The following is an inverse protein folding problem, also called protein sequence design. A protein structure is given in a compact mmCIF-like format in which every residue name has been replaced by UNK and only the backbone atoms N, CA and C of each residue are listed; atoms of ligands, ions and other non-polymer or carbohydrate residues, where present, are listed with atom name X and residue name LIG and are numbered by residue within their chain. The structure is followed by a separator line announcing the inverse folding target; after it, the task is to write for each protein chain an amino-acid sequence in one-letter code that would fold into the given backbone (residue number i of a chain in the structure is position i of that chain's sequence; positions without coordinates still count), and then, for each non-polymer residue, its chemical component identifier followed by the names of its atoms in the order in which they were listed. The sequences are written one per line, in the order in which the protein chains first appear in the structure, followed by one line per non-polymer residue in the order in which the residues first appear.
data_IF_192895469768
#
_entry.id   IF_192895469768
#
_cell.length_a   1.000
_cell.length_b   1.000
_cell.length_c   1.000
_cell.angle_alpha   90.00
_cell.angle_beta   90.00
_cell.angle_gamma   90.00
#
_symmetry.space_group_name_H-M   'P 1'
#
loop_
_entity.id
_entity.type
_entity.pdbx_description
1 polymer ?
#
# COMPACT_ATOMS: atom_id res chain seq x y z
N UNK A 1 35.62 -69.41 -5.94
CA UNK A 1 35.02 -67.68 -5.36
C UNK A 1 35.32 -66.57 -5.24
N UNK A 2 34.49 -66.05 -5.76
CA UNK A 2 34.58 -63.86 -5.65
C UNK A 2 35.19 -63.41 -6.72
N UNK A 3 34.44 -63.85 -7.98
CA UNK A 3 34.35 -62.37 -9.03
C UNK A 3 34.27 -60.84 -8.99
N UNK A 4 34.96 -60.12 -8.66
CA UNK A 4 34.95 -58.70 -8.53
C UNK A 4 34.71 -58.53 -9.88
N UNK A 5 33.01 -58.17 -9.94
CA UNK A 5 33.24 -56.88 -11.25
C UNK A 5 32.84 -55.73 -10.70
N UNK A 6 34.40 -55.09 -11.45
CA UNK A 6 33.86 -53.53 -11.43
C UNK A 6 33.53 -52.88 -12.33
N UNK A 7 31.86 -52.43 -11.58
CA UNK A 7 30.96 -51.29 -12.46
C UNK A 7 31.28 -49.96 -12.03
N UNK A 8 31.62 -49.57 -13.35
CA UNK A 8 32.21 -48.26 -13.57
C UNK A 8 30.53 -47.34 -13.97
N UNK A 9 30.27 -46.34 -12.54
CA UNK A 9 28.91 -45.99 -12.47
C UNK A 9 29.19 -44.53 -13.09
N UNK A 10 28.83 -44.43 -14.39
CA UNK A 10 28.75 -43.23 -14.89
C UNK A 10 27.48 -42.40 -14.51
N UNK A 11 28.10 -41.73 -13.73
CA UNK A 11 26.97 -40.50 -12.88
C UNK A 11 26.63 -39.01 -14.07
N UNK A 12 26.51 -39.27 -14.95
CA UNK A 12 25.65 -38.31 -15.88
C UNK A 12 24.88 -37.28 -15.04
N UNK A 13 25.65 -36.14 -14.42
CA UNK A 13 24.76 -35.04 -13.89
C UNK A 13 24.20 -33.98 -15.38
N UNK A 14 23.06 -34.23 -15.54
CA UNK A 14 22.46 -32.95 -16.69
C UNK A 14 22.13 -32.29 -15.37
N UNK A 15 23.00 -31.40 -15.79
CA UNK A 15 22.38 -29.93 -14.82
C UNK A 15 21.35 -29.56 -15.75
N UNK A 16 20.35 -30.03 -15.58
CA UNK A 16 18.86 -29.27 -15.92
C UNK A 16 19.07 -27.69 -15.54
N UNK A 17 19.08 -26.99 -16.38
CA UNK A 17 18.60 -25.49 -16.34
C UNK A 17 17.89 -25.75 -16.36
N UNK A 18 16.62 -25.29 -15.24
CA UNK A 18 14.96 -25.30 -15.24
C UNK A 18 15.02 -23.52 -15.94
N UNK A 19 15.09 -23.95 -17.09
CA UNK A 19 14.22 -22.21 -17.33
C UNK A 19 13.19 -22.63 -16.96
N UNK A 20 13.23 -21.38 -15.50
CA UNK A 20 11.49 -21.46 -15.46
C UNK A 20 10.58 -20.98 -16.13
N UNK A 21 10.07 -21.67 -16.58
CA UNK A 21 8.53 -20.83 -17.76
C UNK A 21 8.03 -20.13 -17.21
N UNK A 22 7.72 -19.41 -17.66
CA UNK A 22 6.85 -17.98 -17.07
C UNK A 22 5.39 -18.45 -17.04
N UNK A 23 5.11 -18.35 -15.63
CA UNK A 23 3.58 -19.09 -15.39
C UNK A 23 2.21 -17.72 -15.98
N UNK A 24 2.00 -18.63 -16.50
CA UNK A 24 0.76 -17.94 -16.98
C UNK A 24 0.16 -17.12 -16.32
N UNK A 25 0.03 -15.70 -16.75
CA UNK A 25 -0.06 -14.58 -15.67
C UNK A 25 -1.60 -14.63 -15.84
N UNK A 26 -2.28 -15.32 -14.68
CA UNK A 26 -3.79 -14.98 -14.96
C UNK A 26 -4.97 -15.47 -13.92
N UNK A 27 -4.42 -16.13 -12.60
CA UNK A 27 -4.72 -16.27 -11.25
C UNK A 27 -4.20 -15.24 -10.45
N UNK A 28 -3.85 -14.21 -10.49
CA UNK A 28 -3.28 -12.85 -9.37
C UNK A 28 -2.72 -13.50 -7.96
N UNK A 29 -2.28 -14.66 -7.89
CA UNK A 29 -1.36 -14.37 -6.86
C UNK A 29 -0.50 -13.92 -6.57
N UNK A 30 0.47 -13.38 -7.41
CA UNK A 30 1.51 -12.71 -7.20
C UNK A 30 1.17 -11.56 -7.96
N UNK A 31 1.67 -10.45 -7.27
CA UNK A 31 1.54 -9.22 -7.32
C UNK A 31 2.72 -7.79 -7.17
N UNK A 32 2.71 -7.20 -7.57
CA UNK A 32 3.87 -6.16 -7.52
C UNK A 32 3.34 -4.55 -7.80
N UNK A 33 4.29 -3.33 -7.02
CA UNK A 33 3.70 -2.50 -7.35
C UNK A 33 5.10 -2.13 -8.06
N UNK A 34 4.68 -0.86 -9.48
CA UNK A 34 5.32 -0.07 -10.54
C UNK A 34 5.15 1.07 -10.23
N UNK A 35 6.48 2.50 -10.66
CA UNK A 35 5.72 3.67 -11.04
C UNK A 35 6.27 3.75 -12.92
N UNK A 36 6.91 2.68 -13.28
CA UNK A 36 7.75 2.62 -14.75
C UNK A 36 7.04 1.56 -15.55
N UNK A 37 7.63 1.87 -16.68
CA UNK A 37 7.33 1.23 -17.85
C UNK A 37 8.09 -0.06 -17.78
N UNK A 38 7.73 -1.32 -18.24
CA UNK A 38 8.46 -2.48 -18.17
C UNK A 38 9.89 -2.59 -18.80
N UNK A 39 10.66 -2.95 -18.21
CA UNK A 39 12.06 -3.39 -18.47
C UNK A 39 12.83 -4.45 -18.00
N UNK A 40 13.56 -5.29 -18.73
CA UNK A 40 14.09 -6.52 -18.34
C UNK A 40 14.44 -6.84 -16.37
N UNK A 41 15.24 -5.70 -16.07
CA UNK A 41 15.96 -5.59 -14.64
C UNK A 41 15.00 -5.60 -13.70
N UNK A 42 13.67 -4.88 -14.10
CA UNK A 42 12.33 -4.84 -13.24
C UNK A 42 11.34 -5.64 -13.37
N UNK A 43 11.27 -7.28 -14.37
CA UNK A 43 10.68 -7.75 -14.44
C UNK A 43 10.61 -8.97 -13.06
N UNK A 44 9.41 -9.15 -12.81
CA UNK A 44 9.00 -10.13 -11.90
C UNK A 44 8.26 -11.28 -12.65
N UNK A 45 8.80 -12.65 -11.90
CA UNK A 45 7.76 -13.67 -12.63
C UNK A 45 6.05 -13.64 -11.37
N UNK A 46 5.31 -12.76 -12.16
CA UNK A 46 4.28 -12.06 -10.94
C UNK A 46 3.15 -12.04 -12.21
N UNK A 47 1.87 -12.03 -11.98
CA UNK A 47 0.68 -11.90 -12.28
C UNK A 47 -0.08 -10.81 -12.84
N UNK A 48 0.45 -9.87 -11.35
CA UNK A 48 -0.52 -8.82 -12.26
C UNK A 48 1.12 -7.75 -11.93
N UNK A 49 0.66 -6.53 -12.76
CA UNK A 49 1.43 -5.41 -12.54
C UNK A 49 0.91 -4.00 -11.89
N UNK A 50 0.73 -4.13 -10.75
CA UNK A 50 -0.04 -2.91 -10.31
C UNK A 50 0.82 -1.56 -10.22
N UNK A 51 0.36 -0.52 -11.74
CA UNK A 51 1.34 0.86 -11.91
C UNK A 51 0.43 1.64 -11.28
N UNK A 52 1.17 2.18 -10.22
CA UNK A 52 0.90 3.49 -9.94
C UNK A 52 0.52 4.82 -10.28
N UNK A 53 -0.37 5.66 -9.81
CA UNK A 53 -0.47 6.85 -10.50
C UNK A 53 -0.80 6.99 -11.66
N UNK A 54 -2.34 8.05 -11.03
CA UNK A 54 -3.18 7.82 -12.40
C UNK A 54 -2.70 9.46 -13.55
N UNK A 55 -1.70 9.40 -13.95
CA UNK A 55 -1.26 10.54 -14.93
C UNK A 55 -1.37 10.49 -16.65
N UNK A 56 -1.07 11.08 -17.40
CA UNK A 56 -1.18 10.91 -18.42
C UNK A 56 -0.47 10.01 -19.42
N UNK A 57 0.58 9.43 -18.72
CA UNK A 57 1.64 8.97 -18.77
C UNK A 57 1.09 7.31 -18.48
N UNK A 58 0.14 6.97 -17.74
CA UNK A 58 -0.61 5.66 -17.25
C UNK A 58 -0.70 4.41 -19.05
N UNK A 59 -1.66 5.21 -19.68
CA UNK A 59 -2.02 4.35 -20.50
C UNK A 59 -0.74 3.65 -21.55
N UNK A 60 0.64 4.57 -21.84
CA UNK A 60 1.78 4.01 -21.97
C UNK A 60 2.34 3.05 -21.05
N UNK A 61 2.78 3.49 -19.86
CA UNK A 61 2.89 2.52 -18.80
C UNK A 61 2.24 0.90 -18.79
N UNK A 62 1.32 1.28 -18.58
CA UNK A 62 0.20 0.09 -18.92
C UNK A 62 0.44 -1.23 -20.25
N UNK A 63 0.82 -0.19 -22.02
CA UNK A 63 0.84 -1.40 -22.46
C UNK A 63 2.66 -1.83 -22.38
N UNK A 64 2.72 -1.21 -22.12
CA UNK A 64 4.56 -2.23 -22.20
C UNK A 64 4.27 -3.45 -21.01
N UNK A 65 3.73 -3.37 -20.12
CA UNK A 65 3.33 -4.49 -18.95
C UNK A 65 2.27 -5.43 -19.92
N UNK A 66 0.97 -5.13 -20.31
CA UNK A 66 0.29 -5.91 -21.14
C UNK A 66 0.73 -6.65 -22.43
N UNK A 67 1.76 -5.63 -23.33
CA UNK A 67 2.61 -6.45 -24.66
C UNK A 67 3.22 -7.36 -23.93
N UNK A 68 3.67 -7.59 -22.41
CA UNK A 68 4.40 -8.85 -21.92
C UNK A 68 3.28 -9.96 -21.17
N UNK A 69 2.10 -9.52 -21.13
CA UNK A 69 1.02 -11.12 -20.81
C UNK A 69 0.76 -10.57 -19.34
N UNK A 70 0.93 -9.52 -18.77
CA UNK A 70 0.72 -9.17 -17.34
C UNK A 70 -1.13 -8.71 -17.24
N UNK A 71 -1.60 -8.72 -15.88
CA UNK A 71 -2.91 -8.08 -15.89
C UNK A 71 -2.45 -6.94 -15.11
N UNK A 72 -3.38 -6.24 -15.41
CA UNK A 72 -2.49 -4.44 -15.31
C UNK A 72 -3.92 -4.35 -13.81
N UNK A 73 -3.30 -3.46 -12.91
CA UNK A 73 -4.08 -2.80 -11.85
C UNK A 73 -3.42 -1.96 -11.78
N UNK A 74 -4.43 -0.59 -11.48
CA UNK A 74 -3.91 0.45 -11.19
C UNK A 74 -4.18 1.03 -9.59
N UNK A 75 -2.66 1.43 -8.99
CA UNK A 75 -2.82 1.94 -7.61
C UNK A 75 -2.92 3.77 -7.35
N UNK A 76 -3.30 3.97 -6.30
CA UNK A 76 -3.28 5.59 -5.99
C UNK A 76 -3.96 5.52 -4.59
N UNK A 77 -2.93 6.42 -4.25
CA UNK A 77 -3.71 7.49 -2.28
C UNK A 77 -4.77 7.22 -3.09
N UNK A 78 -5.91 7.52 -1.66
CA UNK A 78 -7.41 8.21 -1.82
C UNK A 78 -7.07 9.48 -0.92
N UNK A 79 -5.85 9.51 -0.19
CA UNK A 79 -5.73 10.58 1.09
C UNK A 79 -5.21 11.66 0.77
N UNK A 80 -3.98 11.33 -0.11
CA UNK A 80 -2.61 12.14 -0.51
C UNK A 80 -2.49 11.64 -2.05
N UNK A 81 -2.02 12.73 -2.51
CA UNK A 81 -0.85 12.49 -3.94
C UNK A 81 -1.08 13.62 -4.76
N UNK A 82 -0.73 13.38 -5.77
CA UNK A 82 -0.26 14.54 -6.79
C UNK A 82 -1.78 15.34 -7.14
N UNK A 83 -2.24 16.05 -6.26
CA UNK A 83 -3.76 16.59 -6.87
C UNK A 83 -3.34 18.03 -6.53
N UNK A 84 -3.16 18.25 -7.43
CA UNK A 84 -2.59 20.36 -7.22
C UNK A 84 -3.84 20.56 -8.17
N UNK A 85 -4.69 19.70 -9.06
CA UNK A 85 -5.88 20.02 -9.83
C UNK A 85 -6.68 20.20 -9.20
N UNK A 86 -6.95 19.56 -7.72
CA UNK A 86 -7.81 19.69 -6.84
C UNK A 86 -7.84 20.80 -5.77
N UNK A 87 -6.32 20.70 -5.39
CA UNK A 87 -6.16 22.27 -4.08
C UNK A 87 -6.58 23.38 -5.24
N UNK A 88 -6.12 23.79 -6.10
CA UNK A 88 -6.38 25.21 -6.59
C UNK A 88 -7.69 25.20 -7.69
N UNK A 89 -8.37 24.15 -7.43
CA UNK A 89 -9.33 24.44 -8.14
C UNK A 89 -9.72 24.11 -9.48
N UNK A 90 -8.34 23.34 -10.14
CA UNK A 90 -8.73 23.30 -11.64
C UNK A 90 -9.91 22.50 -12.49
N UNK A 91 -9.79 21.46 -11.32
CA UNK A 91 -10.91 20.66 -11.26
C UNK A 91 -11.84 21.58 -11.33
N UNK A 92 -12.83 21.90 -10.75
CA UNK A 92 -14.96 22.80 -10.60
C UNK A 92 -14.63 24.02 -10.09
N UNK A 93 -12.94 25.02 -10.73
CA UNK A 93 -12.98 26.23 -10.61
C UNK A 93 -13.11 26.90 -8.63
N UNK A 94 -13.09 25.69 -8.03
CA UNK A 94 -13.11 26.19 -6.63
C UNK A 94 -11.80 25.84 -6.10
N UNK A 95 -11.08 26.74 -5.00
CA UNK A 95 -10.28 26.53 -4.42
C UNK A 95 -10.24 25.76 -2.97
N UNK A 96 -9.85 24.25 -2.84
CA UNK A 96 -9.84 23.31 -1.54
C UNK A 96 -8.91 23.24 -0.84
N UNK A 97 -7.73 24.35 -0.70
CA UNK A 97 -6.79 24.06 0.23
C UNK A 97 -7.46 23.87 2.01
N UNK A 98 -8.57 24.15 2.08
CA UNK A 98 -9.68 24.55 3.34
C UNK A 98 -9.98 23.35 3.68
N UNK A 99 -9.36 22.24 2.35
CA UNK A 99 -9.99 20.96 3.06
C UNK A 99 -8.72 20.18 3.16
N UNK A 100 -7.62 20.83 2.92
CA UNK A 100 -5.92 20.22 3.89
C UNK A 100 -6.58 19.93 4.86
N UNK A 101 -6.06 18.40 5.60
CA UNK A 101 -5.99 18.30 6.97
C UNK A 101 -4.50 19.23 7.97
N UNK A 102 -5.62 19.75 9.23
CA UNK A 102 -4.48 20.68 9.71
C UNK A 102 -4.54 20.21 11.47
N UNK A 103 -3.39 20.48 11.96
CA UNK A 103 -3.49 20.42 13.75
C UNK A 103 -3.94 21.50 13.97
N UNK A 104 -3.83 21.59 15.66
CA UNK A 104 -4.15 22.52 16.22
C UNK A 104 -2.90 23.59 15.99
N UNK A 105 -3.63 25.15 15.70
CA UNK A 105 -2.60 25.71 15.01
C UNK A 105 -2.60 25.84 13.75
N UNK A 106 -3.13 25.46 13.09
CA UNK A 106 -2.85 25.93 11.61
C UNK A 106 -2.02 25.09 11.01
N UNK A 107 -0.67 24.11 11.36
CA UNK A 107 0.38 23.59 10.51
C UNK A 107 -0.69 22.79 9.95
N UNK A 108 -0.02 22.82 8.45
CA UNK A 108 -0.48 21.76 7.36
C UNK A 108 -0.10 20.07 7.67
N UNK A 109 -0.61 19.30 7.48
CA UNK A 109 -0.23 17.90 7.25
C UNK A 109 0.13 17.50 5.74
N UNK A 110 1.22 17.44 5.37
CA UNK A 110 1.74 16.60 4.77
C UNK A 110 2.53 15.72 4.16
N UNK A 111 2.72 15.10 2.74
CA UNK A 111 2.76 13.40 2.64
C UNK A 111 4.46 14.12 1.55
N UNK A 112 5.28 15.02 2.01
CA UNK A 112 6.53 14.71 1.84
C UNK A 112 6.03 16.26 0.96
N UNK A 113 6.47 17.08 -0.34
CA UNK A 113 6.66 18.36 -0.27
C UNK A 113 5.93 18.75 -1.75
N UNK A 114 4.26 19.79 -1.32
CA UNK A 114 3.45 19.94 -1.84
C UNK A 114 2.35 18.69 -2.26
N UNK A 115 2.34 17.97 -1.16
CA UNK A 115 2.13 16.91 -1.61
C UNK A 115 0.66 16.84 -0.27
N UNK A 116 -0.60 16.63 0.09
CA UNK A 116 -1.30 16.85 1.52
C UNK A 116 -1.98 15.99 1.73
N UNK A 117 -2.50 15.24 2.89
CA UNK A 117 -3.44 14.79 3.36
C UNK A 117 -4.81 15.65 3.54
N UNK A 118 -6.04 15.13 3.29
CA UNK A 118 -7.38 15.48 2.49
C UNK A 118 -7.94 15.50 3.76
N UNK A 119 -9.30 16.04 4.16
CA UNK A 119 -10.45 16.29 4.58
C UNK A 119 -11.39 16.02 3.11
N UNK A 120 -11.88 14.47 3.39
CA UNK A 120 -12.62 14.52 1.91
C UNK A 120 -14.20 14.68 2.09
N UNK A 121 -14.11 15.77 0.95
CA UNK A 121 -15.80 15.95 0.86
C UNK A 121 -16.59 15.19 -0.05
N UNK A 122 -17.65 15.47 -0.40
CA UNK A 122 -18.26 14.95 -2.16
C UNK A 122 -17.71 15.45 -2.81
N UNK A 123 -16.83 16.57 -2.82
CA UNK A 123 -16.34 17.43 -4.11
C UNK A 123 -14.87 16.63 -4.57
N UNK A 124 -14.33 16.14 -3.56
CA UNK A 124 -13.33 15.16 -3.19
C UNK A 124 -13.51 13.70 -4.26
N UNK A 125 -14.56 13.07 -3.37
CA UNK A 125 -15.28 12.04 -4.10
C UNK A 125 -15.24 11.89 -5.84
N UNK A 126 -15.95 12.64 -6.30
CA UNK A 126 -15.87 12.88 -7.44
C UNK A 126 -14.60 13.45 -8.71
N UNK A 127 -13.55 14.38 -7.91
CA UNK A 127 -12.40 14.70 -8.42
C UNK A 127 -11.86 13.01 -8.54
N UNK A 128 -11.52 12.24 -7.55
CA UNK A 128 -10.79 10.78 -7.66
C UNK A 128 -11.86 10.19 -8.57
N UNK A 129 -13.09 9.59 -8.33
CA UNK A 129 -13.77 9.37 -9.74
C UNK A 129 -13.34 9.83 -11.00
N UNK A 130 -12.83 11.43 -11.30
CA UNK A 130 -12.47 11.43 -12.34
C UNK A 130 -11.17 10.92 -12.82
N UNK A 131 -10.03 10.54 -12.11
CA UNK A 131 -9.15 10.19 -11.76
C UNK A 131 -9.30 8.41 -12.57
N UNK A 132 -10.14 7.43 -11.94
CA UNK A 132 -10.32 6.18 -11.85
C UNK A 132 -10.80 6.24 -13.09
N UNK A 133 -11.58 6.76 -13.78
CA UNK A 133 -12.46 6.95 -15.08
C UNK A 133 -11.12 7.06 -15.90
N UNK A 134 -9.95 7.79 -16.00
CA UNK A 134 -8.98 7.93 -16.74
C UNK A 134 -8.16 6.18 -16.80
N UNK A 135 -8.08 5.54 -15.47
CA UNK A 135 -7.38 4.15 -15.40
C UNK A 135 -8.68 3.62 -16.04
N UNK A 136 -9.83 3.30 -15.95
CA UNK A 136 -10.49 2.22 -16.49
C UNK A 136 -10.40 3.14 -18.15
N UNK A 137 -10.42 3.70 -18.95
CA UNK A 137 -10.29 4.09 -20.02
C UNK A 137 -9.07 3.73 -20.76
N UNK A 138 -7.70 3.63 -20.07
CA UNK A 138 -6.46 3.30 -20.32
C UNK A 138 -6.83 1.60 -20.05
N UNK A 139 -7.34 1.02 -19.49
CA UNK A 139 -8.09 -0.71 -19.45
C UNK A 139 -7.94 -1.08 -18.22
N UNK A 140 -7.58 -0.56 -17.10
CA UNK A 140 -7.19 -1.05 -16.02
C UNK A 140 -8.03 -2.39 -15.58
N UNK A 141 -7.56 -3.73 -14.71
CA UNK A 141 -8.29 -4.59 -14.78
C UNK A 141 -9.01 -4.44 -13.69
N UNK A 142 -8.12 -3.57 -12.26
CA UNK A 142 -8.18 -3.75 -10.92
C UNK A 142 -7.92 -2.31 -10.63
N UNK A 143 -8.78 -1.59 -9.40
CA UNK A 143 -8.23 -0.47 -8.73
C UNK A 143 -8.23 -0.72 -7.37
N UNK A 144 -6.69 0.01 -7.32
CA UNK A 144 -6.40 -0.14 -5.70
C UNK A 144 -6.34 1.28 -5.22
N UNK A 145 -7.45 2.03 -3.77
CA UNK A 145 -7.55 3.21 -3.33
C UNK A 145 -6.98 2.90 -2.35
N UNK A 146 -5.44 3.36 -2.18
CA UNK A 146 -4.74 3.10 -1.22
C UNK A 146 -5.25 3.99 0.22
N UNK A 147 -4.20 3.28 1.11
CA UNK A 147 -4.06 4.43 2.51
C UNK A 147 -5.51 5.28 2.42
N UNK A 148 -6.79 5.00 3.48
CA UNK A 148 -7.59 5.12 3.41
C UNK A 148 -7.47 6.26 5.17
N UNK A 149 -6.37 7.31 4.82
CA UNK A 149 -6.20 7.56 6.23
C UNK A 149 -6.66 9.17 6.47
N UNK A 150 -6.84 9.16 8.16
CA UNK A 150 -7.19 10.35 8.72
C UNK A 150 -6.37 10.56 10.14
N UNK A 151 -5.38 11.94 10.00
CA UNK A 151 -4.18 11.80 10.83
C UNK A 151 -5.55 11.84 12.28
N UNK A 152 -5.24 11.39 13.59
CA UNK A 152 -5.99 11.24 14.85
C UNK A 152 -5.42 13.16 15.27
N UNK A 153 -4.56 13.48 14.99
CA UNK A 153 -4.01 14.96 15.56
C UNK A 153 -4.51 16.44 14.44
N UNK A 154 -5.85 15.88 14.15
CA UNK A 154 -6.09 16.52 12.45
C UNK A 154 -7.25 17.06 13.04
N UNK A 155 -8.19 18.08 12.04
CA UNK A 155 -9.53 18.28 12.24
C UNK A 155 -9.79 19.51 12.68
N UNK A 156 -8.53 20.66 12.27
CA UNK A 156 -8.73 22.19 12.60
C UNK A 156 -9.32 22.42 11.06
N UNK A 157 -8.89 22.10 10.06
CA UNK A 157 -9.34 22.83 9.00
C UNK A 157 -11.04 22.93 8.82
N UNK A 158 -11.41 23.82 7.80
CA UNK A 158 -12.53 24.53 7.82
C UNK A 158 -13.30 23.39 6.84
N UNK A 159 -12.46 22.77 6.10
CA UNK A 159 -13.35 21.88 5.46
C UNK A 159 -14.23 20.49 6.43
N UNK A 160 -13.49 20.06 7.36
CA UNK A 160 -13.80 18.91 8.62
C UNK A 160 -14.75 19.92 9.56
N UNK A 161 -14.87 21.76 9.04
CA UNK A 161 -15.96 22.39 10.31
C UNK A 161 -17.08 21.86 9.63
N UNK A 162 -17.19 22.08 9.05
CA UNK A 162 -18.13 21.80 7.29
C UNK A 162 -19.06 20.73 7.54
N UNK A 163 -18.02 19.17 7.26
CA UNK A 163 -18.61 18.34 7.59
C UNK A 163 -18.91 17.70 8.85
N UNK A 164 -18.63 18.36 9.76
CA UNK A 164 -18.89 18.07 11.39
C UNK A 164 -20.38 18.94 11.24
N UNK A 165 -20.66 19.58 10.86
CA UNK A 165 -21.49 20.51 11.21
C UNK A 165 -23.01 20.26 10.13
N UNK A 166 -22.21 19.94 9.15
CA UNK A 166 -23.38 18.76 8.58
C UNK A 166 -24.09 17.28 8.93
N UNK A 167 -22.89 16.24 9.50
CA UNK A 167 -22.60 15.38 9.81
C UNK A 167 -23.26 15.49 11.34
N UNK A 168 -23.21 15.74 12.10
CA UNK A 168 -24.10 16.45 12.99
C UNK A 168 -25.20 17.21 13.44
N UNK A 169 -24.92 17.63 12.94
CA UNK A 169 -26.32 19.11 12.58
C UNK A 169 -25.52 20.19 14.35
N UNK A 170 -24.75 20.46 14.74
CA UNK A 170 -24.07 21.10 16.14
C UNK A 170 -23.09 21.81 15.44
N UNK A 171 -22.56 22.88 16.48
CA UNK A 171 -21.30 23.66 15.86
C UNK A 171 -20.25 22.88 16.13
N UNK A 172 -18.85 22.85 15.23
CA UNK A 172 -17.97 22.33 15.53
C UNK A 172 -17.27 22.39 16.86
N UNK A 173 -16.58 21.52 17.53
CA UNK A 173 -15.96 21.69 18.48
C UNK A 173 -14.47 20.87 18.60
N UNK A 174 -13.95 21.70 19.28
CA UNK A 174 -12.26 21.66 18.92
C UNK A 174 -11.95 19.92 19.64
N UNK A 175 -11.26 19.20 18.79
CA UNK A 175 -11.09 17.88 18.79
C UNK A 175 -10.78 17.46 19.89
N UNK A 176 -9.72 18.40 21.05
CA UNK A 176 -9.07 17.52 22.43
C UNK A 176 -9.20 18.78 23.13
N UNK A 177 -11.19 19.11 22.86
CA UNK A 177 -12.04 19.69 24.15
C UNK A 177 -12.36 18.65 24.94
N UNK A 178 -12.57 17.29 24.60
CA UNK A 178 -12.95 16.31 25.76
C UNK A 178 -12.71 15.24 25.21
N UNK A 179 -12.82 13.92 26.03
CA UNK A 179 -12.88 12.65 25.62
C UNK A 179 -13.83 12.54 24.39
N UNK A 180 -14.98 13.03 24.43
CA UNK A 180 -16.33 12.54 23.78
C UNK A 180 -15.94 13.60 22.21
N UNK A 181 -15.42 14.65 22.46
CA UNK A 181 -15.34 15.42 21.14
C UNK A 181 -13.69 15.02 20.34
N UNK A 182 -13.21 14.03 21.07
CA UNK A 182 -12.40 13.37 20.02
C UNK A 182 -12.22 12.10 19.60
N UNK A 183 -13.61 11.50 20.26
CA UNK A 183 -14.01 10.56 19.12
C UNK A 183 -14.83 10.50 19.03
N UNK A 184 -15.71 11.70 18.91
CA UNK A 184 -16.94 11.53 17.80
C UNK A 184 -16.36 12.87 16.21
N UNK A 185 -14.79 13.44 16.76
CA UNK A 185 -14.34 13.71 15.56
C UNK A 185 -13.54 12.50 15.05
N UNK A 186 -12.57 11.52 15.61
CA UNK A 186 -12.39 10.11 15.04
C UNK A 186 -13.63 9.80 14.00
N UNK A 187 -15.09 9.56 15.13
CA UNK A 187 -16.62 8.70 14.75
C UNK A 187 -16.54 9.44 13.28
N UNK A 188 -16.53 10.75 12.81
CA UNK A 188 -16.44 11.64 11.96
C UNK A 188 -15.51 11.36 10.67
N UNK A 189 -14.12 11.34 10.84
CA UNK A 189 -12.81 11.34 9.93
C UNK A 189 -12.97 9.72 9.38
N UNK A 190 -13.38 9.11 9.93
CA UNK A 190 -13.79 7.08 9.55
C UNK A 190 -15.06 7.47 8.56
N UNK A 191 -15.72 8.08 8.89
CA UNK A 191 -17.38 8.04 8.06
C UNK A 191 -16.70 9.05 6.44
N UNK A 192 -15.92 9.55 6.69
CA UNK A 192 -15.56 10.77 5.22
C UNK A 192 -14.82 10.09 4.71
N UNK A 193 -13.86 9.21 4.95
CA UNK A 193 -13.13 8.02 4.07
C UNK A 193 -13.84 6.99 3.82
N UNK A 194 -15.17 6.46 4.76
CA UNK A 194 -15.74 5.20 4.25
C UNK A 194 -16.68 5.74 3.05
N UNK A 195 -16.77 6.85 2.83
CA UNK A 195 -17.90 7.71 1.82
C UNK A 195 -17.30 7.67 0.85
N UNK A 196 -15.73 8.59 0.86
CA UNK A 196 -15.31 8.73 -0.06
C UNK A 196 -14.98 7.13 -0.86
N UNK A 197 -14.57 6.07 -0.55
CA UNK A 197 -14.15 4.84 -0.97
C UNK A 197 -15.37 4.46 -1.39
N UNK A 198 -16.93 4.39 -0.90
CA UNK A 198 -17.96 4.30 -1.39
C UNK A 198 -18.63 4.98 -2.84
N UNK A 199 -18.23 6.50 -2.73
CA UNK A 199 -18.42 7.05 -4.05
C UNK A 199 -17.48 6.30 -4.93
N UNK A 200 -16.17 6.15 -5.16
CA UNK A 200 -15.47 5.80 -6.06
C UNK A 200 -16.04 4.15 -6.63
N UNK A 201 -15.97 3.30 -5.46
CA UNK A 201 -16.33 2.10 -5.54
C UNK A 201 -17.81 1.70 -6.20
N UNK A 202 -18.92 2.71 -5.83
CA UNK A 202 -20.12 2.86 -6.44
C UNK A 202 -19.56 3.13 -8.00
N UNK A 203 -18.63 4.28 -8.37
CA UNK A 203 -18.76 4.70 -9.91
C UNK A 203 -18.45 3.83 -10.85
N UNK A 204 -17.25 2.83 -9.93
CA UNK A 204 -16.68 1.63 -11.02
C UNK A 204 -17.62 0.50 -11.12
N UNK A 205 -18.47 -0.01 -10.47
CA UNK A 205 -20.11 -0.60 -10.10
C UNK A 205 -20.81 -0.09 -11.44
N UNK A 206 -21.15 0.92 -11.31
CA UNK A 206 -21.81 1.89 -12.77
C UNK A 206 -21.15 1.53 -13.89
N UNK A 207 -19.68 2.10 -13.69
CA UNK A 207 -19.29 2.05 -14.99
C UNK A 207 -19.02 0.63 -15.74
N UNK A 208 -18.86 -0.59 -14.82
CA UNK A 208 -18.38 -1.98 -14.89
C UNK A 208 -20.27 -2.58 -15.62
N UNK A 209 -21.47 -1.96 -14.98
CA UNK A 209 -22.66 -2.43 -15.89
C UNK A 209 -22.67 -1.85 -17.18
N UNK A 210 -22.81 -0.36 -17.07
CA UNK A 210 -22.68 0.28 -18.39
C UNK A 210 -21.60 -0.49 -19.59
N UNK A 211 -20.66 -0.81 -19.59
CA UNK A 211 -19.55 -1.40 -20.43
C UNK A 211 -19.67 -3.23 -20.97
N UNK A 212 -20.48 -3.73 -19.34
CA UNK A 212 -20.15 -5.23 -19.69
C UNK A 212 -18.50 -5.64 -19.48
N UNK A 213 -18.12 -5.12 -18.14
CA UNK A 213 -17.38 -5.07 -17.33
C UNK A 213 -16.84 -5.60 -16.29
N UNK A 214 -16.07 -6.37 -15.30
CA UNK A 214 -15.51 -6.24 -14.32
C UNK A 214 -14.39 -6.28 -13.06
N UNK A 215 -14.17 -5.05 -13.59
CA UNK A 215 -13.19 -4.29 -12.82
C UNK A 215 -13.38 -4.25 -11.68
N UNK A 216 -12.43 -4.92 -10.95
CA UNK A 216 -12.08 -5.07 -9.57
C UNK A 216 -11.73 -3.82 -8.40
N UNK A 217 -12.46 -3.79 -7.33
CA UNK A 217 -11.72 -2.76 -6.53
C UNK A 217 -11.42 -2.77 -5.13
N UNK A 218 -9.95 -2.84 -4.88
CA UNK A 218 -9.33 -3.03 -3.72
C UNK A 218 -9.12 -1.87 -2.60
N UNK A 219 -8.70 -2.27 -1.50
CA UNK A 219 -7.87 -1.40 -0.39
C UNK A 219 -6.59 -1.68 0.20
N UNK A 220 -5.45 -1.29 -0.25
CA UNK A 220 -4.77 -1.48 0.55
C UNK A 220 -4.50 -0.39 2.17
N UNK A 221 -4.28 -1.23 2.46
CA UNK A 221 -4.31 -0.61 4.06
C UNK A 221 -3.25 -1.35 5.34
N UNK A 222 -3.04 -0.61 6.03
CA UNK A 222 -1.51 -0.95 7.29
C UNK A 222 -3.04 -1.46 8.18
N UNK A 223 -2.19 -2.60 9.17
CA UNK A 223 -3.44 -3.17 10.19
C UNK A 223 -4.42 -1.61 11.05
N UNK A 224 -5.14 -2.00 11.98
CA UNK A 224 -5.66 -1.46 12.97
C UNK A 224 -4.28 -1.36 14.14
N UNK A 225 -3.74 -2.26 14.30
CA UNK A 225 -2.96 -2.48 15.39
C UNK A 225 -1.49 -1.60 14.80
N UNK A 226 -0.84 -1.26 13.46
CA UNK A 226 -0.05 -0.27 12.89
C UNK A 226 -0.36 1.22 13.57
N UNK A 227 -2.11 1.46 13.11
CA UNK A 227 -2.89 2.64 13.21
C UNK A 227 -2.77 3.39 14.15
N UNK A 228 -3.36 2.05 15.07
CA UNK A 228 -3.79 2.38 16.59
C UNK A 228 -1.47 3.10 17.05
N UNK A 229 -0.97 2.71 16.38
CA UNK A 229 0.33 3.37 17.27
C UNK A 229 1.21 4.83 16.24
N UNK A 230 0.46 4.85 14.87
CA UNK A 230 0.73 5.90 14.40
C UNK A 230 -0.05 7.03 14.66
N UNK A 231 -1.40 6.53 15.25
CA UNK A 231 -2.13 7.45 15.57
C UNK A 231 -2.62 8.26 14.50
N UNK A 232 -3.36 7.12 13.48
CA UNK A 232 -4.35 7.35 12.10
C UNK A 232 -5.65 6.76 12.22
N UNK A 233 -6.75 7.68 11.64
CA UNK A 233 -8.32 7.17 11.32
C UNK A 233 -8.15 6.28 10.57
N UNK A 234 -8.55 5.26 10.17
CA UNK A 234 -9.41 4.72 8.80
C UNK A 234 -10.58 3.67 9.13
N UNK A 235 -11.27 3.64 7.61
CA UNK A 235 -12.41 2.50 7.77
C UNK A 235 -12.39 1.21 7.87
N UNK A 236 -10.95 0.85 8.35
CA UNK A 236 -10.83 -0.41 8.10
C UNK A 236 -12.60 -1.14 8.07
N UNK A 237 -12.79 -1.28 9.32
CA UNK A 237 -14.08 -2.19 9.72
C UNK A 237 -14.84 -2.37 8.76
N UNK A 238 -15.12 -0.91 8.41
CA UNK A 238 -16.27 -0.88 7.71
C UNK A 238 -16.07 -0.66 5.91
N UNK A 239 -14.81 -1.49 5.65
CA UNK A 239 -14.71 -1.65 3.89
C UNK A 239 -15.25 -2.38 3.50
N UNK A 240 -16.01 -3.42 3.96
CA UNK A 240 -17.05 -4.65 3.88
C UNK A 240 -18.08 -4.09 3.62
N UNK A 241 -18.85 -2.62 3.73
CA UNK A 241 -19.97 -2.11 3.18
C UNK A 241 -19.69 -1.21 2.61
N UNK A 242 -18.30 -0.87 1.89
CA UNK A 242 -18.01 -0.28 0.33
C UNK A 242 -18.32 -0.96 -0.49
N UNK A 243 -18.39 -1.71 -0.55
CA UNK A 243 -18.16 -2.53 -1.65
C UNK A 243 -16.63 -3.22 -2.74
N UNK A 244 -16.39 -2.97 -1.68
CA UNK A 244 -14.76 -3.46 -2.01
C UNK A 244 -14.69 -5.25 -1.99
N UNK A 245 -13.68 -5.70 -3.02
CA UNK A 245 -13.49 -7.10 -3.84
C UNK A 245 -12.69 -7.26 -2.89
N UNK A 246 -11.85 -7.05 -2.30
CA UNK A 246 -10.53 -7.60 -1.60
C UNK A 246 -9.47 -6.32 -0.60
N UNK A 247 -8.21 -6.89 -0.19
CA UNK A 247 -7.21 -6.11 0.57
C UNK A 247 -5.88 -6.25 0.24
N UNK A 248 -5.32 -5.34 0.03
CA UNK A 248 -3.94 -5.41 0.67
C UNK A 248 -3.37 -5.09 2.14
N UNK A 249 -3.12 -6.12 2.50
CA UNK A 249 -2.03 -5.74 3.94
C UNK A 249 -0.59 -5.44 4.08
N UNK A 250 -0.78 -3.86 3.93
CA UNK A 250 0.08 -3.12 3.74
C UNK A 250 1.58 -3.59 5.34
N UNK A 251 1.61 -4.44 5.67
CA UNK A 251 2.29 -4.85 6.68
C UNK A 251 3.80 -5.13 5.87
N UNK A 252 4.53 -4.21 6.23
CA UNK A 252 5.92 -4.23 5.33
C UNK A 252 7.00 -3.92 6.32
N UNK A 253 8.00 -3.94 6.32
CA UNK A 253 9.48 -4.06 6.97
C UNK A 253 9.58 -2.77 7.93
N UNK A 254 9.07 -1.49 7.05
CA UNK A 254 8.76 0.12 7.68
C UNK A 254 8.05 -0.04 8.85
N UNK A 255 6.70 -0.47 8.20
CA UNK A 255 5.36 -0.73 9.42
C UNK A 255 5.78 -1.39 10.51
N UNK A 256 6.27 -2.96 10.04
CA UNK A 256 6.41 -3.87 11.24
C UNK A 256 7.48 -3.78 12.30
N UNK A 257 8.51 -2.91 11.91
CA UNK A 257 9.65 -2.48 12.74
C UNK A 257 9.07 -0.99 13.66
N UNK A 258 7.89 -1.00 13.53
CA UNK A 258 7.77 0.72 14.35
C UNK A 258 7.80 0.19 16.01
N UNK A 259 8.81 0.93 17.32
CA UNK A 259 8.61 0.27 18.39
C UNK A 259 6.94 0.63 19.09
N UNK A 260 7.15 -0.56 19.81
CA UNK A 260 5.89 -0.91 20.25
C UNK A 260 6.38 -0.82 22.24
N UNK A 261 4.99 -0.99 22.86
CA UNK A 261 5.84 -0.84 24.09
C UNK A 261 5.01 -2.50 24.59
N UNK A 262 5.67 -3.46 25.05
CA UNK A 262 5.18 -4.64 25.75
C UNK A 262 5.89 -4.69 26.95
N UNK A 263 5.07 -5.29 28.28
CA UNK A 263 5.70 -5.45 29.38
C UNK A 263 6.26 -3.95 29.96
N UNK A 264 5.96 -2.37 29.39
CA UNK A 264 6.69 -1.53 30.01
C UNK A 264 7.79 -0.87 28.78
N UNK A 265 8.24 -1.66 28.23
CA UNK A 265 9.69 -1.36 27.00
C UNK A 265 9.40 -1.51 25.61
N UNK A 266 9.35 -0.23 25.40
CA UNK A 266 9.14 0.44 24.04
C UNK A 266 10.69 -0.02 23.22
N UNK A 267 10.34 -1.09 22.31
CA UNK A 267 11.50 -1.41 21.31
C UNK A 267 10.97 -1.55 19.44
N UNK A 268 11.79 -2.26 19.33
CA UNK A 268 11.84 -2.88 17.71
C UNK A 268 11.25 -3.92 18.02
N UNK A 269 10.38 -4.66 17.24
CA UNK A 269 9.90 -6.13 17.55
C UNK A 269 8.90 -6.75 16.24
N UNK A 270 10.15 -6.79 15.09
CA UNK A 270 9.40 -6.68 13.50
C UNK A 270 8.81 -7.70 13.57
N UNK A 271 9.34 -9.24 13.72
CA UNK A 271 8.21 -10.44 13.38
C UNK A 271 6.85 -10.31 14.63
N UNK A 272 7.06 -10.08 15.67
CA UNK A 272 6.34 -10.48 16.35
C UNK A 272 4.77 -9.15 16.39
N UNK A 273 5.20 -8.06 15.97
CA UNK A 273 4.42 -7.09 14.94
C UNK A 273 3.82 -7.39 13.87
N UNK A 274 4.52 -7.89 12.74
CA UNK A 274 4.41 -8.40 11.60
C UNK A 274 3.54 -9.54 11.85
N UNK A 275 3.67 -10.40 13.12
CA UNK A 275 2.86 -12.10 12.62
C UNK A 275 1.20 -11.11 13.61
N UNK A 276 1.08 -10.35 14.49
CA UNK A 276 -0.35 -9.78 15.28
C UNK A 276 -1.00 -8.95 13.48
N UNK A 277 0.09 -8.16 12.97
CA UNK A 277 -0.67 -7.30 12.05
C UNK A 277 -1.03 -8.24 10.82
N UNK A 278 -0.59 -9.43 10.25
CA UNK A 278 -0.99 -9.84 9.38
C UNK A 278 -1.72 -10.84 9.47
N UNK A 279 -2.19 -11.57 11.09
CA UNK A 279 -2.88 -12.13 11.65
C UNK A 279 -4.43 -11.50 12.10
N UNK A 280 -4.22 -10.11 12.30
CA UNK A 280 -5.54 -9.49 12.05
C UNK A 280 -6.24 -9.14 10.76
N UNK A 281 -5.31 -9.30 9.79
CA UNK A 281 -5.47 -8.77 8.44
C UNK A 281 -6.26 -10.04 7.73
N UNK A 282 -5.69 -11.20 7.78
CA UNK A 282 -6.37 -12.84 7.98
C UNK A 282 -7.83 -12.50 8.50
N UNK A 283 -7.93 -12.04 9.71
CA UNK A 283 -9.31 -12.00 10.30
C UNK A 283 -10.21 -11.01 9.30
N UNK A 284 -10.25 -10.48 8.81
CA UNK A 284 -10.74 -9.50 8.27
C UNK A 284 -10.80 -10.56 6.58
N UNK A 285 -9.99 -11.02 6.15
CA UNK A 285 -9.97 -11.38 5.17
C UNK A 285 -11.07 -13.24 5.00
N UNK A 286 -10.99 -13.52 6.80
CA UNK A 286 -11.91 -14.66 6.72
C UNK A 286 -13.62 -14.32 7.12
N UNK A 287 -13.46 -13.25 7.96
CA UNK A 287 -14.94 -12.29 8.15
C UNK A 287 -16.08 -12.31 7.06
N UNK A 288 -14.80 -11.56 5.52
CA UNK A 288 -15.53 -10.60 4.77
C UNK A 288 -15.35 -11.82 3.88
N UNK A 289 -14.99 -12.79 3.27
CA UNK A 289 -14.78 -13.56 2.35
C UNK A 289 -13.97 -13.24 1.30
N UNK A 290 -13.65 -11.71 1.61
CA UNK A 290 -12.99 -11.10 0.26
C UNK A 290 -11.53 -11.55 -0.06
N UNK A 291 -10.88 -11.15 -1.46
CA UNK A 291 -9.50 -11.96 -1.54
C UNK A 291 -8.92 -10.97 -0.53
N UNK A 292 -7.72 -11.31 -0.13
CA UNK A 292 -6.18 -10.15 0.93
C UNK A 292 -5.47 -10.77 -0.21
N UNK A 293 -4.52 -9.68 -0.27
CA UNK A 293 -2.83 -9.66 -0.72
C UNK A 293 -1.73 -9.41 0.68
N UNK A 294 -1.02 -10.07 0.84
CA UNK A 294 0.01 -9.84 1.67
C UNK A 294 1.44 -9.46 1.00
N UNK A 295 1.78 -7.76 1.47
CA UNK A 295 2.77 -6.95 1.26
C UNK A 295 3.93 -7.38 1.82
N UNK A 296 4.69 -7.93 1.04
CA UNK A 296 6.30 -7.76 1.41
C UNK A 296 7.01 -6.96 1.04
N UNK A 297 7.80 -5.60 1.69
CA UNK A 297 8.98 -4.71 0.65
C UNK A 297 10.34 -5.47 1.11
N UNK A 298 10.87 -5.17 0.27
CA UNK A 298 12.77 -6.07 0.85
C UNK A 298 13.20 -4.97 1.18
N UNK A 299 12.51 -3.56 0.90
CA UNK A 299 13.73 -2.14 1.80
C UNK A 299 13.13 -1.22 2.24
N UNK A 300 11.96 -1.22 2.21
CA UNK A 300 11.10 -0.35 3.04
C UNK A 300 11.22 1.24 2.50
N UNK A 301 10.92 2.28 3.25
CA UNK A 301 10.87 3.70 2.82
C UNK A 301 12.37 4.45 3.01
N UNK A 302 12.53 4.01 3.99
CA UNK A 302 13.47 4.34 4.60
C UNK A 302 15.04 3.87 3.92
N UNK A 303 15.67 4.88 3.22
CA UNK A 303 16.78 4.20 2.25
C UNK A 303 18.32 4.83 3.16
N UNK A 304 18.34 3.82 4.19
CA UNK A 304 19.07 4.65 4.84
C UNK A 304 19.52 3.36 6.19
N UNK A 305 18.98 1.98 5.59
CA UNK A 305 19.55 0.85 6.46
C UNK A 305 20.56 0.33 5.03
N UNK A 306 21.10 -0.76 5.83
CA UNK A 306 21.92 -1.42 5.10
C UNK A 306 21.31 -2.77 4.52
N UNK A 307 21.49 -3.61 3.36
CA UNK A 307 21.38 -4.65 3.00
C UNK A 307 21.54 -5.71 3.96
N UNK A 308 21.76 -5.61 4.94
CA UNK A 308 21.78 -6.61 6.08
C UNK A 308 20.38 -6.50 6.75
N UNK A 309 20.17 -5.40 7.66
CA UNK A 309 19.22 -4.86 8.10
C UNK A 309 17.94 -5.08 7.36
N UNK A 310 18.33 -5.05 6.26
CA UNK A 310 16.79 -5.00 5.11
C UNK A 310 16.53 -6.19 4.92
N UNK A 311 17.15 -7.49 4.96
CA UNK A 311 16.91 -8.76 4.68
C UNK A 311 16.79 -9.13 6.02
N UNK A 312 16.86 -8.79 7.23
CA UNK A 312 16.70 -9.41 8.37
C UNK A 312 15.26 -8.99 8.54
N UNK A 313 15.39 -8.11 8.37
CA UNK A 313 13.64 -7.52 8.73
C UNK A 313 12.82 -8.06 7.67
N UNK A 314 12.85 -8.00 6.36
CA UNK A 314 12.14 -8.80 5.13
C UNK A 314 11.96 -10.07 5.96
N UNK A 315 12.89 -10.91 5.98
CA UNK A 315 12.82 -12.51 6.74
C UNK A 315 11.51 -12.63 7.79
N UNK A 316 11.86 -11.18 8.60
CA UNK A 316 11.02 -11.33 9.68
C UNK A 316 9.67 -11.36 9.11
N UNK A 317 8.99 -10.52 8.34
CA UNK A 317 8.00 -10.25 7.83
C UNK A 317 7.30 -11.01 6.90
N UNK A 318 8.42 -11.67 5.75
CA UNK A 318 7.94 -12.71 5.19
C UNK A 318 7.94 -14.30 6.12
N UNK A 319 8.39 -14.04 6.79
CA UNK A 319 7.89 -15.72 7.76
C UNK A 319 6.69 -15.25 8.68
N UNK A 320 6.51 -14.09 8.97
CA UNK A 320 5.02 -13.85 9.47
C UNK A 320 4.24 -13.77 8.91
N UNK A 321 4.26 -13.54 8.10
CA UNK A 321 3.18 -13.93 6.85
C UNK A 321 2.62 -15.20 6.60
N UNK A 322 3.63 -16.09 6.01
CA UNK A 322 3.86 -17.44 6.00
C UNK A 322 2.87 -18.32 7.02
N UNK A 323 2.96 -18.11 8.09
CA UNK A 323 2.43 -18.68 9.35
C UNK A 323 1.23 -18.00 9.04
N UNK A 324 0.47 -17.44 8.44
CA UNK A 324 -1.26 -17.32 8.21
C UNK A 324 -1.41 -17.80 7.30
N UNK A 325 -1.88 -19.32 7.37
CA UNK A 325 -2.26 -20.11 6.33
C UNK A 325 -3.36 -19.98 5.11
N UNK A 326 -4.35 -18.99 5.68
CA UNK A 326 -5.70 -18.58 5.46
C UNK A 326 -4.94 -17.49 3.88
N UNK A 327 -4.41 -16.97 3.78
CA UNK A 327 -4.34 -15.85 2.53
C UNK A 327 -2.52 -16.54 2.16
N UNK A 328 -3.17 -17.16 0.54
CA UNK A 328 -2.06 -17.45 -0.57
C UNK A 328 -1.82 -16.24 -1.53
N UNK A 329 -2.33 -15.14 -1.57
CA UNK A 329 -2.02 -14.10 -2.64
C UNK A 329 -0.79 -12.99 -1.93
N UNK A 330 0.24 -13.39 -2.33
CA UNK A 330 1.34 -11.79 -2.08
C UNK A 330 1.14 -10.76 -3.07
N UNK A 331 1.37 -9.59 -2.50
CA UNK A 331 2.46 -8.43 -3.32
C UNK A 331 4.40 -8.77 -2.83
N UNK A 332 4.89 -9.31 -3.54
CA UNK A 332 5.79 -9.45 -3.34
C UNK A 332 7.21 -9.01 -3.37
N UNK A 333 6.88 -7.67 -4.18
CA UNK A 333 8.14 -6.51 -4.12
C UNK A 333 7.50 -5.32 -4.71
N UNK A 334 7.32 -4.35 -3.60
CA UNK A 334 6.66 -3.05 -4.16
C UNK A 334 7.55 -2.10 -4.62
N UNK A 335 7.81 -1.28 -6.37
CA UNK A 335 9.05 -1.13 -6.35
C UNK A 335 9.97 -1.39 -6.81
N UNK A 336 10.14 -2.90 -7.96
CA UNK A 336 11.32 -3.46 -7.79
C UNK A 336 12.79 -2.68 -8.25
N UNK A 337 12.15 -1.43 -9.13
CA UNK A 337 13.57 -0.21 -9.36
C UNK A 337 14.23 -0.02 -8.59
N UNK A 338 13.67 0.02 -7.20
CA UNK A 338 14.49 0.29 -5.98
C UNK A 338 15.26 -0.89 -5.46
N UNK A 339 14.58 -1.84 -5.39
CA UNK A 339 15.85 -2.96 -4.59
C UNK A 339 17.06 -2.99 -6.39
N UNK A 340 16.56 -3.18 -7.42
CA UNK A 340 17.73 -3.65 -8.68
C UNK A 340 18.61 -2.40 -8.98
N UNK A 341 17.70 -1.42 -8.93
CA UNK A 341 18.66 -0.41 -9.63
C UNK A 341 19.68 0.64 -8.78
N UNK A 342 18.80 0.75 -7.56
CA UNK A 342 19.94 2.19 -6.48
C UNK A 342 20.71 0.79 -5.65
N UNK A 343 21.41 1.71 -4.85
CA UNK A 343 22.47 1.29 -3.73
C UNK A 343 21.98 1.72 -2.26
N UNK A 344 22.19 1.09 -1.19
CA UNK A 344 22.15 0.93 -0.07
C UNK A 344 23.39 1.15 0.64
N UNK A 345 23.61 1.57 2.18
CA UNK A 345 24.60 1.08 2.83
C UNK A 345 24.81 -0.07 2.59
N UNK A 346 26.26 -0.37 2.78
CA UNK A 346 26.88 -1.89 2.88
C UNK A 346 26.83 -2.29 4.54
N UNK A 347 26.85 -1.02 5.12
CA UNK A 347 26.65 -1.75 6.97
C UNK A 347 26.04 -0.80 7.19
N UNK A 348 25.05 -1.06 8.64
CA UNK A 348 23.88 -0.08 9.50
C UNK A 348 24.55 1.13 9.73
N UNK A 349 24.55 2.24 9.45
CA UNK A 349 24.61 3.33 9.88
C UNK A 349 24.61 2.92 12.09
N UNK A 350 25.45 3.98 12.59
CA UNK A 350 25.34 4.00 13.73
C UNK A 350 26.13 2.92 14.48
N UNK A 351 26.10 1.69 13.72
CA UNK A 351 26.94 0.64 15.04
C UNK A 351 28.22 0.85 14.89
N UNK A 352 28.98 1.72 15.25
CA UNK A 352 30.56 1.75 15.11
C UNK A 352 31.17 3.21 14.84
N UNK A 353 32.10 3.27 14.63
CA UNK A 353 32.84 4.88 14.37
C UNK A 353 32.55 5.20 12.85
N UNK A 354 31.69 4.62 11.92
CA UNK A 354 31.22 5.30 10.82
C UNK A 354 30.08 6.30 10.45
N UNK A 355 30.46 7.55 10.96
CA UNK A 355 30.07 8.71 11.00
C UNK A 355 30.06 9.10 8.79
N UNK A 356 29.11 9.35 8.40
CA UNK A 356 28.51 9.75 7.42
C UNK A 356 28.65 9.45 5.90
N UNK A 357 30.03 8.04 5.82
CA UNK A 357 30.52 7.53 4.57
C UNK A 357 30.55 6.43 4.37
N UNK A 358 29.30 6.03 4.82
CA UNK A 358 29.34 4.46 4.61
C UNK A 358 28.88 3.96 2.95
N UNK A 359 29.99 3.66 2.27
CA UNK A 359 29.57 2.78 0.82
C UNK A 359 27.97 2.68 0.50
N UNK A 360 27.99 2.49 -0.41
CA UNK A 360 26.28 2.02 -0.78
C UNK A 360 26.54 1.52 -2.07
N UNK A 361 26.22 0.23 -1.76
CA UNK A 361 26.26 -0.94 -2.96
C UNK A 361 25.01 -1.30 -3.36
N UNK A 362 24.49 -2.01 -4.61
CA UNK A 362 24.05 -2.62 -5.05
C UNK A 362 23.22 -3.76 -4.30
N UNK A 363 22.49 -4.32 -4.78
CA UNK A 363 21.92 -5.76 -3.92
C UNK A 363 23.18 -6.54 -4.05
N UNK A 364 23.45 -7.34 -2.96
CA UNK A 364 24.83 -8.22 -3.18
C UNK A 364 24.17 -9.54 -3.96
N UNK A 365 25.59 -9.81 -4.78
CA UNK A 365 25.18 -11.25 -4.72
C UNK A 365 25.93 -12.21 -4.45
N UNK A 366 24.79 -12.72 -3.97
CA UNK A 366 24.50 -13.78 -2.26
C UNK A 366 25.95 -15.06 -2.83
#
# INVERSE_FOLDING_TARGET
MSSRRTVMALTLLMASSIVQADRPQTEERLSFQTQGEWNPRVHLNADVAMVYDIDKTLPARFKTWKDRGYIVHVMSGITWGEYAEYYYGDFDGKNHMDEVQKEKGGGLIGHGKDNYYICPSVSYGKFICKGVQRALDAGAEGIHMEEPEYWVRSGWEEGFTREWQAYYNEPWLEPDSSPDAQYRTSKLKYFLYRRALSQVFDYVKEWNAKNNKNVRCYVPTHSMINYANWGIVSPQSSLLDVGCDGYIAQVWTGTARTPNVYEGVKKERTFETAFLEYGSMQNLARASGRRMWYLNDPIEDNANHSWHDYRTNWESTLVASLLQPEVWHYEIMPWPHRVFEKKYPATQPGTGNADRDVPRIPIPDD
#
